data_IF_012745206798
#
_entry.id   IF_012745206798
#
_cell.length_a   1.000
_cell.length_b   1.000
_cell.length_c   1.000
_cell.angle_alpha   90.00
_cell.angle_beta   90.00
_cell.angle_gamma   90.00
#
_symmetry.space_group_name_H-M   'P 1'
#
loop_
_entity.id
_entity.type
_entity.pdbx_description
1 polymer ?
#
# COMPACT_ATOMS: atom_id res chain seq x y z
N UNK A 1 -44.13 26.29 -0.24
CA UNK A 1 -42.23 26.12 0.55
C UNK A 1 -42.52 24.56 1.13
N UNK A 2 -41.76 23.87 -0.21
CA UNK A 2 -41.31 22.44 -0.12
C UNK A 2 -39.88 22.58 1.01
N UNK A 3 -39.65 22.09 2.11
CA UNK A 3 -38.57 21.64 2.82
C UNK A 3 -38.42 20.24 2.26
N UNK A 4 -36.98 20.36 1.44
CA UNK A 4 -35.74 19.31 1.17
C UNK A 4 -35.46 18.96 2.72
N UNK A 5 -35.99 17.77 2.78
CA UNK A 5 -34.83 17.19 4.09
C UNK A 5 -33.49 16.68 3.35
N UNK A 6 -32.84 17.34 3.22
CA UNK A 6 -31.38 16.74 3.57
C UNK A 6 -30.59 15.82 4.43
N UNK A 7 -30.79 14.83 3.77
CA UNK A 7 -30.07 13.50 4.62
C UNK A 7 -28.72 13.64 5.19
N UNK A 8 -27.80 13.48 6.01
CA UNK A 8 -27.12 13.61 6.50
C UNK A 8 -26.08 12.36 5.97
N UNK A 9 -25.24 12.59 4.89
CA UNK A 9 -24.37 11.60 4.92
C UNK A 9 -23.49 11.09 5.90
N UNK A 10 -23.67 9.63 5.52
CA UNK A 10 -23.35 8.29 7.09
C UNK A 10 -21.81 8.67 6.53
N UNK A 11 -21.29 9.00 7.59
CA UNK A 11 -19.96 9.32 7.81
C UNK A 11 -18.62 8.14 8.03
N UNK A 12 -19.33 7.21 7.95
CA UNK A 12 -18.59 6.01 8.20
C UNK A 12 -18.22 4.85 7.49
N UNK A 13 -18.21 5.67 5.93
CA UNK A 13 -17.03 4.40 5.02
C UNK A 13 -15.61 5.02 5.18
N UNK A 14 -15.01 3.79 5.17
CA UNK A 14 -13.38 4.10 5.14
C UNK A 14 -12.73 4.81 4.31
N UNK A 15 -12.56 6.11 4.54
CA UNK A 15 -11.74 6.92 3.10
C UNK A 15 -10.28 6.43 2.55
N UNK A 16 -10.55 5.06 1.44
CA UNK A 16 -9.23 4.53 1.12
C UNK A 16 -8.55 5.60 0.51
N UNK A 17 -7.54 5.90 0.84
CA UNK A 17 -6.25 6.80 0.24
C UNK A 17 -6.70 6.79 -1.41
N UNK A 18 -6.73 7.51 -1.88
CA UNK A 18 -6.79 8.00 -3.14
C UNK A 18 -5.92 7.42 -4.00
N UNK A 19 -4.46 6.83 -3.68
CA UNK A 19 -3.74 6.16 -4.54
C UNK A 19 -3.15 4.58 -3.71
N UNK A 20 -3.17 3.59 -4.47
CA UNK A 20 -2.73 2.64 -4.01
C UNK A 20 -0.81 2.58 -3.33
N UNK A 21 -0.46 1.86 -2.29
CA UNK A 21 0.64 1.91 -2.13
C UNK A 21 1.31 0.68 -2.59
N UNK A 22 1.11 -0.23 -3.76
CA UNK A 22 1.40 -1.22 -3.76
C UNK A 22 0.18 -1.93 -4.60
N UNK A 23 0.06 -2.03 -6.16
CA UNK A 23 -0.49 -3.34 -6.99
C UNK A 23 0.70 -4.66 -7.68
N UNK A 24 -0.44 -5.29 -7.81
CA UNK A 24 0.00 -6.56 -8.58
C UNK A 24 -0.81 -7.41 -8.85
N UNK A 25 0.09 -8.62 -8.15
CA UNK A 25 -0.96 -10.25 -8.35
C UNK A 25 -1.57 -10.37 -7.20
N UNK A 26 -2.39 -10.73 -6.61
CA UNK A 26 -2.72 -12.24 -5.92
C UNK A 26 -2.69 -13.31 -6.69
N UNK A 27 -1.96 -14.59 -5.66
CA UNK A 27 -1.97 -15.68 -6.23
C UNK A 27 -2.43 -17.06 -5.64
N UNK A 28 -3.45 -17.78 -5.74
CA UNK A 28 -3.37 -18.71 -4.89
C UNK A 28 -3.61 -19.86 -6.02
N UNK A 29 -2.77 -21.00 -6.03
CA UNK A 29 -2.61 -22.00 -6.29
C UNK A 29 -2.45 -21.30 -8.45
N UNK A 30 -3.30 -21.83 -9.54
CA UNK A 30 -3.39 -21.49 -10.73
C UNK A 30 -4.39 -20.48 -10.60
N UNK A 31 -4.95 -19.76 -9.54
CA UNK A 31 -5.68 -18.92 -9.61
C UNK A 31 -5.15 -17.59 -9.39
N UNK A 32 -5.03 -16.19 -10.26
CA UNK A 32 -4.49 -15.25 -9.68
C UNK A 32 -5.29 -14.17 -10.58
N UNK A 33 -5.20 -13.02 -10.08
CA UNK A 33 -5.72 -11.78 -10.11
C UNK A 33 -5.44 -10.40 -10.24
N UNK A 34 -5.27 -9.26 -10.85
CA UNK A 34 -4.81 -8.24 -10.10
C UNK A 34 -5.78 -7.70 -9.02
N UNK A 35 -4.56 -7.23 -8.37
CA UNK A 35 -4.91 -6.29 -7.10
C UNK A 35 -4.16 -4.86 -6.23
N UNK A 36 -4.61 -4.70 -6.10
CA UNK A 36 -4.04 -2.92 -5.57
C UNK A 36 -4.26 -3.16 -3.70
N UNK A 37 -3.06 -2.68 -3.05
CA UNK A 37 -3.06 -2.18 -1.65
C UNK A 37 -3.20 -0.93 -1.21
N UNK A 38 -4.23 -1.12 -0.63
CA UNK A 38 -4.71 0.26 0.78
C UNK A 38 -4.24 0.49 1.67
N UNK A 39 -3.73 1.87 2.37
CA UNK A 39 -3.39 1.53 3.73
C UNK A 39 -5.22 2.08 4.05
N UNK A 40 -5.10 0.64 5.29
CA UNK A 40 -6.49 0.66 6.37
C UNK A 40 -6.48 2.08 7.57
N UNK A 41 -5.25 2.47 7.91
CA UNK A 41 -5.19 2.85 9.20
C UNK A 41 -6.04 4.53 8.61
N UNK A 42 -6.84 5.19 9.29
CA UNK A 42 -7.47 6.32 8.95
C UNK A 42 -6.56 7.68 9.94
N UNK A 43 -6.01 8.45 9.19
CA UNK A 43 -5.10 9.58 9.51
C UNK A 43 -5.70 10.36 10.53
N UNK A 44 -6.83 10.27 10.72
CA UNK A 44 -7.41 11.44 12.01
C UNK A 44 -7.14 10.52 13.01
N UNK A 45 -6.73 9.61 13.66
CA UNK A 45 -5.96 8.76 15.01
C UNK A 45 -4.65 9.21 15.06
N UNK A 46 -3.56 9.46 13.85
CA UNK A 46 -2.29 9.24 14.01
C UNK A 46 -1.76 10.65 14.62
N UNK A 47 -1.00 9.94 15.73
CA UNK A 47 0.02 11.15 16.51
C UNK A 47 0.89 11.75 15.21
N UNK A 48 1.55 13.02 14.69
CA UNK A 48 2.07 13.24 13.95
C UNK A 48 2.91 14.15 14.50
N UNK A 49 4.10 14.14 14.46
CA UNK A 49 5.12 15.51 14.96
C UNK A 49 5.93 16.34 13.71
N UNK A 50 5.77 17.17 14.16
CA UNK A 50 6.38 18.39 12.94
C UNK A 50 7.86 19.17 13.69
N UNK A 51 8.87 19.06 12.70
CA UNK A 51 9.64 20.13 13.12
C UNK A 51 9.60 21.68 13.00
N UNK A 52 10.02 21.91 14.39
CA UNK A 52 9.52 23.37 14.78
C UNK A 52 11.14 24.23 14.93
N UNK A 53 11.29 25.79 14.65
CA UNK A 53 12.19 26.27 15.01
C UNK A 53 12.11 26.87 16.62
N UNK A 54 12.80 26.06 17.37
CA UNK A 54 12.26 26.84 18.46
C UNK A 54 12.35 28.39 18.86
N UNK A 55 12.94 28.97 17.99
CA UNK A 55 13.36 30.55 18.69
C UNK A 55 11.53 31.26 17.76
N UNK A 56 10.59 30.99 16.76
CA UNK A 56 10.03 31.28 16.12
C UNK A 56 9.05 30.34 16.48
N UNK A 57 9.01 29.05 16.71
CA UNK A 57 7.70 28.49 16.76
C UNK A 57 7.32 27.57 15.28
N UNK A 58 7.87 28.15 14.36
CA UNK A 58 7.47 27.79 12.63
C UNK A 58 7.94 26.45 12.25
N UNK A 59 6.94 26.09 11.72
CA UNK A 59 7.08 24.56 11.32
C UNK A 59 8.08 24.81 9.60
N UNK A 60 8.94 23.95 10.16
CA UNK A 60 10.08 23.73 9.59
C UNK A 60 9.46 23.62 8.16
N UNK A 61 10.25 23.92 6.53
CA UNK A 61 9.72 23.72 5.42
C UNK A 61 11.44 22.60 4.86
N UNK A 62 11.54 21.55 4.24
CA UNK A 62 12.40 21.03 4.08
C UNK A 62 12.16 21.08 2.19
N UNK A 63 12.96 21.94 1.37
CA UNK A 63 12.93 22.63 0.22
C UNK A 63 14.79 22.19 -0.20
N UNK A 64 14.17 21.34 -1.42
CA UNK A 64 15.01 20.86 -2.68
C UNK A 64 15.64 22.10 -2.92
N UNK A 65 17.40 22.05 -2.40
CA UNK A 65 18.57 22.58 -3.20
C UNK A 65 19.60 22.77 -4.02
N UNK A 66 19.57 22.90 -5.17
CA UNK A 66 20.31 22.92 -6.25
C UNK A 66 21.79 23.74 -5.58
N UNK A 67 23.03 23.06 -5.35
CA UNK A 67 24.45 24.28 -5.11
C UNK A 67 24.71 25.24 -6.00
N UNK A 68 24.02 25.28 -7.56
CA UNK A 68 24.29 26.24 -8.44
C UNK A 68 23.46 27.35 -8.37
N UNK A 69 22.43 26.82 -8.71
CA UNK A 69 20.95 27.46 -8.99
C UNK A 69 19.83 28.04 -7.93
N UNK A 70 20.31 27.97 -6.50
CA UNK A 70 19.01 27.67 -5.53
C UNK A 70 17.69 26.60 -5.43
N UNK A 71 16.99 26.88 -4.75
CA UNK A 71 15.76 26.21 -4.53
C UNK A 71 15.05 25.49 -6.10
N UNK A 72 14.57 24.57 -6.12
CA UNK A 72 14.15 23.71 -6.68
C UNK A 72 12.70 22.76 -6.16
N UNK A 73 12.39 23.36 -7.43
CA UNK A 73 10.20 22.34 -7.07
C UNK A 73 10.45 20.55 -7.28
N UNK A 74 10.47 20.43 -6.26
CA UNK A 74 10.46 18.92 -6.25
C UNK A 74 9.72 17.71 -7.45
N UNK A 75 8.76 18.49 -8.23
CA UNK A 75 8.10 17.92 -9.54
C UNK A 75 9.07 18.31 -10.71
N UNK A 76 9.53 18.83 -10.42
CA UNK A 76 11.17 19.33 -11.70
C UNK A 76 12.15 18.09 -11.11
N UNK A 77 12.26 17.47 -10.38
CA UNK A 77 13.37 16.79 -9.62
C UNK A 77 13.48 15.33 -10.72
N UNK A 78 14.64 14.89 -10.80
CA UNK A 78 14.62 13.51 -12.01
C UNK A 78 15.42 13.07 -11.08
N UNK A 79 15.16 11.12 -11.29
CA UNK A 79 15.69 10.30 -10.63
C UNK A 79 17.44 10.06 -11.47
N UNK A 80 18.43 10.11 -11.23
CA UNK A 80 19.70 9.64 -11.73
C UNK A 80 20.13 8.15 -10.92
N UNK A 81 20.38 7.25 -11.98
CA UNK A 81 21.43 6.05 -11.32
C UNK A 81 22.91 6.67 -11.41
N UNK A 82 23.88 6.67 -10.76
CA UNK A 82 25.52 6.31 -11.10
C UNK A 82 25.50 5.37 -11.94
N UNK A 83 26.33 5.56 -12.80
CA UNK A 83 27.36 4.63 -13.15
C UNK A 83 28.72 4.98 -13.05
N UNK A 84 29.30 6.09 -13.24
CA UNK A 84 30.37 6.46 -12.77
C UNK A 84 30.19 7.38 -12.37
N UNK A 85 31.74 7.64 -10.96
CA UNK A 85 31.59 9.42 -10.67
C UNK A 85 31.39 10.28 -10.90
N UNK A 86 30.04 11.11 -10.56
CA UNK A 86 29.34 12.05 -11.13
C UNK A 86 28.80 12.03 -12.42
N UNK A 87 28.59 11.29 -13.06
CA UNK A 87 27.97 10.39 -13.98
C UNK A 87 26.99 9.75 -14.03
N UNK A 88 25.86 10.53 -14.52
CA UNK A 88 24.27 9.72 -13.91
C UNK A 88 23.54 9.51 -15.18
N UNK A 89 22.94 8.45 -15.23
CA UNK A 89 21.67 8.33 -16.20
C UNK A 89 20.58 8.73 -15.49
N UNK A 90 19.80 9.89 -16.53
CA UNK A 90 18.47 9.75 -15.79
C UNK A 90 17.41 9.08 -15.65
N UNK A 91 16.49 8.37 -15.21
CA UNK A 91 15.43 7.69 -15.18
C UNK A 91 14.03 8.42 -15.44
N UNK A 92 13.56 7.90 -16.03
CA UNK A 92 12.23 8.27 -16.60
C UNK A 92 11.19 8.02 -15.30
N UNK A 93 9.94 8.26 -15.14
CA UNK A 93 9.28 7.48 -14.25
C UNK A 93 8.27 6.03 -14.52
N UNK A 94 8.08 6.14 -15.91
CA UNK A 94 7.67 4.98 -16.57
C UNK A 94 8.97 4.08 -16.93
N UNK A 95 10.14 3.94 -16.99
CA UNK A 95 11.37 3.22 -17.00
C UNK A 95 11.33 2.68 -15.72
N UNK A 96 11.39 3.25 -14.46
CA UNK A 96 11.17 3.04 -13.33
C UNK A 96 10.11 2.30 -13.15
N UNK A 97 8.61 1.75 -13.67
CA UNK A 97 7.63 1.37 -13.12
C UNK A 97 8.09 0.24 -14.27
N UNK A 98 8.52 -0.03 -15.32
CA UNK A 98 9.03 -1.00 -16.48
C UNK A 98 9.68 -1.85 -15.43
N UNK A 99 10.86 -1.09 -14.78
CA UNK A 99 11.55 -2.62 -13.98
C UNK A 99 10.92 -2.94 -13.20
N UNK A 100 10.14 -1.99 -12.35
CA UNK A 100 9.18 -2.45 -11.36
C UNK A 100 8.49 -4.02 -11.93
N UNK A 101 8.02 -3.99 -13.14
CA UNK A 101 6.68 -4.64 -13.54
C UNK A 101 7.63 -5.79 -13.84
N UNK A 102 8.74 -6.15 -14.19
CA UNK A 102 9.55 -7.26 -14.14
C UNK A 102 9.78 -7.89 -13.21
N UNK A 103 9.83 -7.42 -11.84
CA UNK A 103 10.46 -8.14 -10.86
C UNK A 103 8.68 -8.34 -10.41
N UNK A 104 8.33 -9.64 -10.70
CA UNK A 104 6.87 -10.28 -9.88
C UNK A 104 6.41 -9.87 -8.75
N UNK A 105 5.53 -8.44 -9.32
CA UNK A 105 4.80 -7.94 -7.81
C UNK A 105 3.21 -9.11 -7.98
N UNK A 106 3.93 -10.19 -6.86
CA UNK A 106 3.17 -11.11 -6.54
C UNK A 106 2.47 -11.17 -5.18
N UNK A 107 1.55 -11.18 -4.50
CA UNK A 107 1.46 -11.63 -3.17
C UNK A 107 1.08 -13.06 -3.76
N UNK A 108 1.77 -13.88 -3.43
CA UNK A 108 1.78 -15.29 -3.23
C UNK A 108 1.33 -16.86 -2.05
N UNK A 109 0.23 -16.92 -2.27
CA UNK A 109 -0.52 -17.52 -0.86
C UNK A 109 0.08 -18.76 -0.75
N UNK A 110 0.92 -18.77 0.71
CA UNK A 110 1.66 -20.34 0.47
C UNK A 110 0.86 -21.25 1.12
N UNK A 111 0.45 -20.69 2.33
CA UNK A 111 -0.41 -21.51 3.60
C UNK A 111 -1.40 -20.97 4.26
N UNK A 112 -2.44 -21.88 4.72
CA UNK A 112 -3.27 -21.21 5.70
C UNK A 112 -3.08 -21.86 7.51
N UNK A 113 -3.31 -20.43 7.65
CA UNK A 113 -3.29 -21.27 10.06
C UNK A 113 -4.11 -20.37 10.35
N UNK A 114 -4.50 -21.28 11.53
CA UNK A 114 -5.49 -20.28 12.35
C UNK A 114 -4.40 -19.37 12.92
N UNK A 115 -5.42 -18.30 13.22
CA UNK A 115 -5.20 -16.89 13.72
C UNK A 115 -4.72 -16.67 15.30
N UNK A 116 -4.68 -17.97 16.40
CA UNK A 116 -4.25 -18.28 17.21
C UNK A 116 -2.65 -18.29 17.50
N UNK A 117 -2.48 -18.73 15.92
CA UNK A 117 -0.92 -19.82 15.92
C UNK A 117 0.24 -17.86 15.75
N UNK A 118 -0.60 -17.09 15.00
CA UNK A 118 0.14 -15.49 14.96
C UNK A 118 -0.03 -15.29 15.79
N UNK A 119 1.05 -14.68 17.14
CA UNK A 119 1.12 -13.96 18.31
C UNK A 119 1.25 -12.50 17.51
N UNK A 120 0.42 -11.58 18.45
CA UNK A 120 -0.35 -10.18 18.29
C UNK A 120 0.59 -9.29 17.83
N UNK A 121 2.00 -9.62 18.57
CA UNK A 121 3.41 -8.92 18.28
C UNK A 121 4.20 -8.80 17.12
N UNK A 122 3.44 -10.19 16.50
CA UNK A 122 3.84 -10.10 14.63
C UNK A 122 2.93 -9.04 13.86
N UNK A 123 1.62 -8.71 13.97
CA UNK A 123 0.64 -8.20 13.26
C UNK A 123 1.61 -6.75 13.73
N UNK A 124 1.53 -6.12 11.81
CA UNK A 124 2.23 -4.62 11.40
C UNK A 124 0.92 -3.94 11.66
N UNK A 125 1.11 -3.89 9.99
CA UNK A 125 0.05 -2.76 9.48
C UNK A 125 -1.11 -3.21 8.88
N UNK A 126 -2.23 -2.89 8.47
CA UNK A 126 -3.41 -3.40 7.94
C UNK A 126 -3.46 -2.69 6.68
N UNK A 127 -4.00 -3.00 5.74
CA UNK A 127 -3.97 -2.70 4.38
C UNK A 127 -5.41 -3.37 3.70
N UNK A 128 -6.21 -2.47 2.85
CA UNK A 128 -7.03 -3.18 2.26
C UNK A 128 -6.68 -3.83 0.92
N UNK A 129 -7.12 -4.99 0.79
CA UNK A 129 -6.70 -5.49 -0.81
C UNK A 129 -7.81 -5.47 -1.55
N UNK A 130 -7.84 -4.83 -2.73
CA UNK A 130 -9.08 -4.48 -3.28
C UNK A 130 -8.63 -5.40 -5.01
N UNK A 131 -9.60 -5.94 -5.54
CA UNK A 131 -9.75 -5.85 -7.14
C UNK A 131 -9.21 -4.64 -8.00
N UNK A 132 -7.73 -4.91 -8.90
CA UNK A 132 -7.09 -4.13 -9.31
C UNK A 132 -8.02 -3.17 -11.02
N UNK A 133 -9.13 -4.25 -11.33
CA UNK A 133 -10.00 -3.89 -12.25
C UNK A 133 -10.84 -4.39 -12.06
N UNK A 134 -11.94 -4.35 -13.63
CA UNK A 134 -13.24 -5.22 -13.61
C UNK A 134 -12.81 -6.54 -13.55
N UNK A 135 -12.13 -6.82 -14.72
CA UNK A 135 -11.52 -8.21 -14.79
C UNK A 135 -11.31 -8.91 -13.82
N UNK A 136 -10.67 -8.45 -12.84
CA UNK A 136 -10.26 -9.14 -11.84
C UNK A 136 -10.86 -9.43 -10.80
N UNK A 137 -12.34 -9.08 -10.81
CA UNK A 137 -13.42 -9.10 -9.70
C UNK A 137 -13.32 -10.88 -9.25
N UNK A 138 -13.59 -11.40 -10.33
CA UNK A 138 -14.30 -12.70 -10.65
C UNK A 138 -13.72 -13.41 -9.78
N UNK A 139 -12.41 -13.44 -9.99
CA UNK A 139 -11.09 -14.47 -9.83
C UNK A 139 -10.98 -14.19 -7.95
N UNK A 140 -10.97 -12.44 -7.53
CA UNK A 140 -10.64 -12.31 -6.31
C UNK A 140 -11.69 -12.57 -5.99
N UNK A 141 -13.40 -12.94 -5.66
CA UNK A 141 -14.57 -13.46 -5.09
C UNK A 141 -14.07 -14.52 -4.72
N UNK A 142 -13.47 -15.62 -5.69
CA UNK A 142 -13.39 -17.10 -5.87
C UNK A 142 -12.15 -17.11 -4.83
N UNK A 143 -11.08 -16.53 -4.30
CA UNK A 143 -9.99 -16.53 -3.05
C UNK A 143 -10.71 -16.16 -2.22
N UNK A 144 -11.05 -14.76 -2.15
CA UNK A 144 -12.03 -14.24 -0.69
C UNK A 144 -12.91 -15.55 -0.60
N UNK A 145 -13.56 -16.01 -0.61
CA UNK A 145 -14.40 -17.07 -0.74
C UNK A 145 -14.00 -18.09 -0.17
N UNK A 146 -13.09 -18.88 -1.09
CA UNK A 146 -12.20 -19.59 -0.28
C UNK A 146 -11.19 -19.71 1.26
N UNK A 147 -11.00 -18.38 1.02
CA UNK A 147 -10.02 -17.72 2.94
C UNK A 147 -11.83 -17.69 3.60
N UNK A 148 -12.73 -17.08 3.41
CA UNK A 148 -13.97 -17.61 3.91
C UNK A 148 -14.35 -19.31 4.99
N UNK A 149 -14.71 -19.77 4.08
CA UNK A 149 -15.11 -21.09 3.74
C UNK A 149 -13.63 -22.02 4.61
N UNK A 150 -12.71 -21.68 4.67
CA UNK A 150 -11.58 -22.67 5.32
C UNK A 150 -11.45 -21.94 6.23
N UNK A 151 -11.93 -21.06 7.08
CA UNK A 151 -12.14 -19.94 8.52
C UNK A 151 -10.34 -19.76 9.21
N UNK A 152 -9.55 -19.85 8.23
CA UNK A 152 -8.10 -19.61 8.41
C UNK A 152 -7.87 -18.64 7.82
N UNK A 153 -6.78 -18.11 8.56
CA UNK A 153 -5.57 -16.53 8.00
C UNK A 153 -4.64 -17.61 6.39
N UNK A 154 -4.94 -16.70 5.59
CA UNK A 154 -4.02 -16.74 4.89
C UNK A 154 -2.64 -16.35 5.02
N UNK A 155 -0.99 -17.01 4.60
CA UNK A 155 -0.30 -16.56 4.61
C UNK A 155 0.60 -16.58 3.34
N UNK A 156 1.01 -15.51 3.21
CA UNK A 156 1.71 -15.13 1.35
C UNK A 156 2.85 -14.24 2.05
N UNK A 157 3.53 -14.53 0.70
CA UNK A 157 4.97 -13.47 1.03
C UNK A 157 4.93 -12.11 -0.24
N UNK A 158 5.46 -11.05 -0.06
CA UNK A 158 5.38 -9.78 -0.97
C UNK A 158 6.30 -9.02 -1.00
N UNK A 159 7.15 -8.81 -2.58
CA UNK A 159 7.99 -7.87 -1.99
C UNK A 159 7.23 -6.27 -2.04
N UNK A 160 8.10 -5.46 -0.78
CA UNK A 160 7.29 -4.27 -0.64
C UNK A 160 8.32 -3.42 -0.57
N UNK A 161 8.37 -2.40 -1.37
CA UNK A 161 9.13 -1.21 -0.98
C UNK A 161 11.22 -1.88 -0.94
N UNK A 162 11.78 -3.02 -1.64
CA UNK A 162 12.51 -3.33 -1.97
C UNK A 162 13.07 -4.55 -0.56
N UNK A 163 11.74 -5.14 -0.46
CA UNK A 163 11.91 -5.93 0.81
C UNK A 163 11.02 -7.41 0.92
N UNK A 164 11.54 -8.04 0.75
CA UNK A 164 10.38 -9.31 1.09
C UNK A 164 9.63 -9.15 2.33
N UNK A 165 8.21 -9.34 2.54
CA UNK A 165 7.74 -9.39 3.48
C UNK A 165 6.64 -10.50 3.53
N UNK A 166 6.35 -10.95 4.90
CA UNK A 166 5.13 -12.06 4.89
C UNK A 166 3.92 -11.52 5.13
N UNK A 167 2.87 -11.53 4.73
CA UNK A 167 1.86 -10.68 5.26
C UNK A 167 1.06 -11.83 4.96
N UNK A 168 -0.30 -11.41 6.01
CA UNK A 168 -1.79 -12.38 6.51
C UNK A 168 -2.59 -11.74 5.77
N UNK A 169 -3.62 -12.71 5.08
CA UNK A 169 -4.63 -11.87 4.34
C UNK A 169 -6.08 -12.83 5.56
N UNK A 170 -6.88 -12.21 5.16
CA UNK A 170 -8.10 -12.40 5.74
C UNK A 170 -9.76 -11.48 5.15
N UNK A 171 -10.37 -12.37 4.77
CA UNK A 171 -11.56 -12.04 4.10
C UNK A 171 -12.37 -10.94 5.46
N UNK A 172 -12.52 -9.72 4.82
CA UNK A 172 -13.58 -8.62 5.73
C UNK A 172 -14.97 -8.57 4.61
N UNK A 173 -15.62 -8.95 4.98
CA UNK A 173 -17.22 -8.27 4.23
C UNK A 173 -17.22 -8.60 2.66
N UNK A 174 -16.97 -7.41 1.78
CA UNK A 174 -16.94 -8.27 0.55
C UNK A 174 -15.23 -8.02 -0.23
N UNK A 175 -14.81 -7.40 1.03
CA UNK A 175 -12.96 -7.72 0.60
C UNK A 175 -12.01 -8.23 0.97
N UNK A 176 -10.63 -7.64 1.02
CA UNK A 176 -9.99 -8.73 2.51
C UNK A 176 -8.97 -7.78 3.24
N UNK A 177 -8.28 -8.06 4.17
CA UNK A 177 -7.73 -7.20 4.40
C UNK A 177 -6.00 -8.28 4.53
N UNK A 178 -5.08 -7.21 4.41
CA UNK A 178 -3.68 -7.60 4.14
C UNK A 178 -3.11 -6.80 5.56
N UNK A 179 -2.78 -7.75 6.13
CA UNK A 179 -1.79 -7.65 7.30
C UNK A 179 -0.35 -7.79 6.92
N UNK A 180 0.59 -6.85 6.93
CA UNK A 180 2.05 -6.83 7.48
C UNK A 180 2.62 -7.23 8.49
N UNK A 181 3.61 -8.44 8.51
CA UNK A 181 3.99 -9.53 9.78
C UNK A 181 5.32 -8.97 9.76
N UNK A 182 5.69 -8.79 11.24
CA UNK A 182 6.96 -8.38 11.36
C UNK A 182 8.16 -10.15 11.79
N UNK A 183 8.88 -9.99 11.09
CA UNK A 183 10.01 -11.07 11.33
C UNK A 183 10.25 -11.00 12.09
N UNK A 184 10.75 -11.68 12.93
CA UNK A 184 11.57 -11.94 14.59
C UNK A 184 12.73 -12.09 14.13
#
# INVERSE_FOLDING_TARGET
PRHGHHKPANSNEPHLSSRPIWQGQLRLSLVSCPVALYGATSKSGDISFHLLNPETNNRIRMVPTDPDTGPVERADLVKGYEITKNHYVILTPDELDAVKLETTRTIDIERFVDEAQIDRLYWNAPYYLVPGGKDGVEAYTVIREALAEAERIALGRVVMHGRERLVALEPRDKGMLCYTLRMG
#
